data_IF_127052255078
#
_entry.id   IF_127052255078
#
_cell.length_a   1.000
_cell.length_b   1.000
_cell.length_c   1.000
_cell.angle_alpha   90.00
_cell.angle_beta   90.00
_cell.angle_gamma   90.00
#
_symmetry.space_group_name_H-M   'P 1'
#
loop_
_entity.id
_entity.type
_entity.pdbx_description
1 polymer ?
#
# COMPACT_ATOMS: atom_id res chain seq x y z
N UNK A 1 -17.57 -37.88 -35.27
CA UNK A 1 -17.60 -38.26 -34.40
C UNK A 1 -17.94 -37.41 -33.30
N UNK A 2 -19.40 -37.47 -32.92
CA UNK A 2 -20.48 -36.62 -32.44
C UNK A 2 -20.56 -36.54 -31.08
N UNK A 3 -19.68 -35.59 -30.28
CA UNK A 3 -20.15 -35.90 -28.92
C UNK A 3 -22.04 -36.23 -28.48
N UNK A 4 -21.59 -36.96 -26.95
CA UNK A 4 -23.22 -37.41 -26.68
C UNK A 4 -23.65 -36.30 -26.18
N UNK A 5 -25.36 -35.73 -25.95
CA UNK A 5 -25.55 -35.10 -25.14
C UNK A 5 -25.15 -34.79 -23.46
N UNK A 6 -24.67 -36.22 -23.11
CA UNK A 6 -24.26 -36.19 -21.81
C UNK A 6 -22.89 -35.72 -21.78
N UNK A 7 -21.97 -35.97 -22.73
CA UNK A 7 -20.54 -35.50 -22.54
C UNK A 7 -20.27 -34.00 -23.29
N UNK A 8 -21.53 -33.55 -23.72
CA UNK A 8 -21.41 -32.08 -23.99
C UNK A 8 -22.09 -31.58 -22.47
N UNK A 9 -23.10 -32.27 -21.69
CA UNK A 9 -23.56 -31.56 -20.74
C UNK A 9 -22.62 -31.82 -19.73
N UNK A 10 -21.64 -32.86 -19.59
CA UNK A 10 -20.62 -33.03 -18.63
C UNK A 10 -19.38 -31.73 -19.14
N UNK A 11 -18.94 -31.55 -20.33
CA UNK A 11 -17.85 -30.42 -21.22
C UNK A 11 -18.60 -29.44 -20.59
N UNK A 12 -19.69 -28.64 -20.27
CA UNK A 12 -20.52 -27.29 -20.26
C UNK A 12 -20.51 -27.75 -18.20
N UNK A 13 -20.68 -28.23 -17.55
CA UNK A 13 -20.61 -28.45 -16.46
C UNK A 13 -19.02 -28.60 -15.91
N UNK A 14 -18.21 -28.80 -16.04
CA UNK A 14 -16.84 -28.86 -16.19
C UNK A 14 -16.17 -27.47 -16.82
N UNK A 15 -16.90 -26.67 -17.86
CA UNK A 15 -16.44 -25.26 -17.73
C UNK A 15 -17.29 -24.49 -16.64
N UNK A 16 -18.30 -24.54 -16.18
CA UNK A 16 -18.86 -23.85 -15.67
C UNK A 16 -18.25 -23.69 -14.20
N UNK A 17 -18.00 -24.89 -13.87
CA UNK A 17 -16.68 -25.20 -12.53
C UNK A 17 -15.60 -24.88 -12.90
N UNK A 18 -15.16 -24.81 -14.23
CA UNK A 18 -13.54 -23.94 -14.16
C UNK A 18 -13.68 -22.49 -14.09
N UNK A 19 -15.18 -21.98 -14.57
CA UNK A 19 -15.28 -20.44 -14.42
C UNK A 19 -15.76 -20.02 -13.25
N UNK A 20 -16.49 -21.04 -12.44
CA UNK A 20 -16.95 -20.75 -11.29
C UNK A 20 -15.33 -20.56 -10.48
N UNK A 21 -14.69 -21.78 -10.27
CA UNK A 21 -13.27 -21.67 -9.66
C UNK A 21 -12.66 -20.35 -9.73
N UNK A 22 -12.70 -19.82 -11.08
CA UNK A 22 -11.63 -18.73 -11.90
C UNK A 22 -12.53 -17.54 -11.18
N UNK A 23 -13.75 -17.17 -11.14
CA UNK A 23 -14.55 -16.38 -10.59
C UNK A 23 -14.54 -15.72 -9.16
N UNK A 24 -13.94 -16.64 -8.57
CA UNK A 24 -13.74 -16.43 -6.89
C UNK A 24 -12.20 -16.17 -6.64
N UNK A 25 -11.24 -15.77 -7.11
CA UNK A 25 -10.08 -15.88 -6.70
C UNK A 25 -10.02 -14.10 -7.15
N UNK A 26 -9.05 -13.66 -5.90
CA UNK A 26 -8.74 -12.28 -5.78
C UNK A 26 -6.59 -12.35 -5.32
N UNK A 27 -6.13 -11.70 -5.72
CA UNK A 27 -5.27 -11.99 -5.60
C UNK A 27 -4.37 -10.82 -5.51
N UNK A 28 -3.33 -10.47 -4.33
CA UNK A 28 -2.20 -9.31 -4.05
C UNK A 28 -0.94 -9.45 -4.57
N UNK A 29 -0.23 -8.78 -5.16
CA UNK A 29 1.37 -9.41 -5.93
C UNK A 29 1.85 -7.94 -5.03
N UNK A 30 2.46 -8.41 -4.06
CA UNK A 30 3.29 -7.84 -2.72
C UNK A 30 4.41 -7.80 -2.87
N UNK A 31 5.66 -6.74 -2.21
CA UNK A 31 7.02 -7.17 -1.76
C UNK A 31 7.50 -5.58 -1.62
N UNK A 32 9.14 -5.64 -1.21
CA UNK A 32 9.42 -4.40 -1.32
C UNK A 32 9.91 -3.86 -2.15
N UNK A 33 9.67 -2.18 -2.41
CA UNK A 33 10.22 -0.78 -3.41
C UNK A 33 11.31 -1.93 -4.06
N UNK A 34 11.34 -1.33 -5.53
CA UNK A 34 12.18 -1.83 -6.11
C UNK A 34 12.45 -3.74 -6.92
N UNK A 35 11.18 -4.31 -6.36
CA UNK A 35 11.31 -5.66 -6.49
C UNK A 35 10.92 -6.14 -7.99
N UNK A 36 10.38 -5.07 -8.74
CA UNK A 36 9.42 -5.35 -9.79
C UNK A 36 7.93 -5.62 -9.85
N UNK A 37 7.83 -5.61 -8.85
CA UNK A 37 5.91 -6.03 -8.67
C UNK A 37 5.07 -5.50 -9.78
N UNK A 38 5.39 -3.89 -10.21
CA UNK A 38 4.73 -3.64 -11.07
C UNK A 38 4.52 -4.22 -12.52
N UNK A 39 5.79 -4.86 -12.72
CA UNK A 39 6.27 -5.37 -14.24
C UNK A 39 5.60 -6.79 -14.19
N UNK A 40 5.78 -7.48 -12.56
CA UNK A 40 4.87 -8.79 -12.07
C UNK A 40 3.47 -8.47 -12.66
N UNK A 41 2.63 -7.94 -11.77
CA UNK A 41 1.52 -7.62 -11.66
C UNK A 41 0.73 -7.08 -13.43
N UNK A 42 1.37 -6.26 -14.43
CA UNK A 42 0.90 -5.76 -15.70
C UNK A 42 1.15 -8.08 -16.11
N UNK A 43 2.08 -8.15 -15.83
CA UNK A 43 2.23 -9.54 -17.25
C UNK A 43 1.31 -10.65 -16.50
N UNK A 44 0.77 -10.84 -15.22
CA UNK A 44 0.27 -11.70 -14.48
C UNK A 44 -1.09 -10.98 -15.03
N UNK A 45 -1.55 -9.73 -14.92
CA UNK A 45 -2.99 -9.30 -15.49
C UNK A 45 -3.33 -9.46 -16.89
N UNK A 46 -2.34 -9.34 -17.65
CA UNK A 46 -2.60 -9.77 -19.14
C UNK A 46 -2.88 -11.17 -19.21
N UNK A 47 -2.50 -11.88 -18.47
CA UNK A 47 -2.65 -13.69 -18.52
C UNK A 47 -3.88 -14.08 -17.98
N UNK A 48 -4.21 -13.81 -17.23
CA UNK A 48 -5.37 -13.56 -16.39
C UNK A 48 -6.86 -13.00 -16.41
N UNK A 49 -6.84 -12.14 -17.64
CA UNK A 49 -7.91 -11.21 -17.99
C UNK A 49 -7.84 -10.42 -16.73
N UNK A 50 -6.65 -9.82 -15.94
CA UNK A 50 -6.83 -8.77 -14.79
C UNK A 50 -7.25 -7.24 -14.43
N UNK A 51 -7.90 -6.56 -13.80
CA UNK A 51 -7.25 -5.35 -13.95
C UNK A 51 -6.85 -4.94 -12.42
N UNK A 52 -5.62 -4.03 -12.47
CA UNK A 52 -4.79 -3.66 -11.58
C UNK A 52 -5.35 -2.77 -10.74
N UNK A 53 -5.58 -3.17 -9.33
CA UNK A 53 -5.72 -1.86 -8.09
C UNK A 53 -4.81 -2.08 -7.43
N UNK A 54 -4.27 -0.44 -7.12
CA UNK A 54 -2.82 0.41 -6.62
C UNK A 54 -3.05 0.18 -5.10
N UNK A 55 -2.51 -0.80 -4.59
CA UNK A 55 -1.65 -0.82 -2.72
C UNK A 55 -0.71 -0.02 -2.79
N UNK A 56 -0.34 1.32 -3.20
CA UNK A 56 0.50 2.18 -2.67
C UNK A 56 0.29 3.37 -1.94
N UNK A 57 0.85 3.81 -1.13
CA UNK A 57 -0.05 5.47 -0.30
C UNK A 57 0.80 6.10 -1.13
N UNK A 58 1.29 6.38 -2.12
CA UNK A 58 2.42 7.47 -2.56
C UNK A 58 1.73 7.78 -4.11
N UNK A 59 1.95 6.40 -5.00
CA UNK A 59 1.14 6.46 -6.28
C UNK A 59 -0.57 7.15 -6.18
N UNK A 60 -0.91 6.69 -5.21
CA UNK A 60 -2.60 7.59 -5.37
C UNK A 60 -2.39 9.38 -5.70
N UNK A 61 -1.34 10.04 -5.04
CA UNK A 61 -1.22 11.14 -5.31
C UNK A 61 -0.97 11.82 -6.43
N UNK A 62 -1.62 12.77 -7.26
CA UNK A 62 -1.60 13.36 -8.18
C UNK A 62 -0.46 14.48 -8.05
N UNK A 63 -0.36 14.47 -9.38
CA UNK A 63 1.05 16.01 -9.24
C UNK A 63 2.46 15.18 -8.85
N UNK A 64 2.91 14.13 -8.20
CA UNK A 64 4.21 13.84 -7.60
C UNK A 64 4.47 12.05 -8.47
N UNK A 65 5.71 12.46 -9.49
CA UNK A 65 5.61 11.57 -10.69
C UNK A 65 6.98 10.98 -10.48
N UNK A 66 8.13 11.38 -10.14
CA UNK A 66 9.45 11.15 -10.14
C UNK A 66 9.63 10.07 -9.18
N UNK A 67 9.87 10.46 -7.98
CA UNK A 67 10.06 9.40 -6.98
C UNK A 67 8.91 8.41 -6.37
N UNK A 68 7.70 8.44 -7.27
CA UNK A 68 6.34 7.16 -7.11
C UNK A 68 6.69 5.75 -7.87
N UNK A 69 7.59 5.73 -8.98
CA UNK A 69 7.52 5.15 -9.80
C UNK A 69 6.29 4.63 -10.49
N UNK A 70 5.24 5.45 -10.39
CA UNK A 70 4.40 4.75 -11.44
C UNK A 70 4.67 4.39 -12.61
N UNK A 71 4.07 3.50 -13.34
CA UNK A 71 4.03 2.99 -15.02
C UNK A 71 3.61 3.60 -15.77
N UNK A 72 4.14 3.98 -16.73
CA UNK A 72 3.52 5.27 -17.37
C UNK A 72 2.53 4.38 -18.46
N UNK A 73 1.55 5.00 -19.57
CA UNK A 73 0.55 4.25 -19.57
C UNK A 73 0.48 3.07 -20.58
N UNK A 74 1.92 3.60 -21.43
CA UNK A 74 2.20 3.09 -22.93
C UNK A 74 2.79 1.48 -22.33
N UNK A 75 3.32 1.30 -20.76
CA UNK A 75 3.90 0.51 -20.73
C UNK A 75 3.05 -0.72 -19.33
N UNK A 76 1.78 -0.35 -19.66
CA UNK A 76 0.45 -0.85 -19.00
C UNK A 76 -0.03 -2.06 -19.88
N UNK A 77 0.53 -2.14 -21.03
CA UNK A 77 0.05 -2.95 -22.30
C UNK A 77 -1.62 -3.30 -22.17
N UNK A 78 -2.46 -2.18 -21.91
CA UNK A 78 -3.50 -1.66 -21.94
C UNK A 78 -4.14 -2.60 -20.72
N UNK A 79 -3.40 -3.36 -19.94
CA UNK A 79 -4.11 -3.28 -18.77
C UNK A 79 -4.89 -1.86 -17.91
N UNK A 80 -6.08 -1.73 -17.59
CA UNK A 80 -6.33 -0.92 -16.41
C UNK A 80 -6.01 -0.92 -15.34
N UNK A 81 -5.55 0.40 -14.59
CA UNK A 81 -5.24 0.50 -13.23
C UNK A 81 -5.87 1.36 -13.00
N UNK A 82 -6.48 1.16 -11.59
CA UNK A 82 -7.47 1.76 -10.55
C UNK A 82 -6.59 2.19 -9.50
N UNK A 83 -7.09 3.22 -8.70
CA UNK A 83 -6.50 3.95 -7.28
C UNK A 83 -5.29 4.34 -7.31
N UNK A 84 -4.61 4.97 -8.77
CA UNK A 84 -3.66 5.58 -9.09
C UNK A 84 -3.80 6.96 -9.73
N UNK A 85 -3.11 7.86 -9.02
CA UNK A 85 -2.94 9.59 -9.40
C UNK A 85 -3.85 10.04 -9.90
N UNK A 86 -5.12 9.60 -8.38
CA UNK A 86 -6.54 10.15 -8.46
C UNK A 86 -6.54 11.13 -7.46
N UNK A 87 -5.41 11.49 -6.20
CA UNK A 87 -5.65 12.05 -4.76
C UNK A 87 -4.91 13.36 -4.83
N UNK A 88 -5.80 14.41 -4.47
CA UNK A 88 -5.09 15.58 -4.50
C UNK A 88 -4.13 15.59 -3.44
N UNK A 89 -2.63 16.23 -3.50
CA UNK A 89 -1.72 16.19 -2.30
C UNK A 89 -1.95 16.86 -1.28
N UNK A 90 -2.87 17.67 -1.44
CA UNK A 90 -3.12 18.26 -0.25
C UNK A 90 -4.28 17.48 0.81
N UNK A 91 -4.60 16.34 0.34
CA UNK A 91 -5.80 15.24 0.70
C UNK A 91 -4.52 14.44 1.31
N UNK A 92 -4.97 14.25 3.21
CA UNK A 92 -4.48 13.25 3.72
C UNK A 92 -5.31 11.80 3.44
N UNK A 93 -5.09 11.03 2.78
CA UNK A 93 -5.85 10.33 2.22
C UNK A 93 -5.51 8.93 3.14
N UNK A 94 -6.77 8.55 3.71
CA UNK A 94 -6.24 6.84 4.86
C UNK A 94 -5.85 6.12 4.43
N UNK A 95 -5.97 5.13 5.10
CA UNK A 95 -6.09 3.40 4.65
C UNK A 95 -7.26 3.12 4.84
N UNK A 96 -8.32 3.59 5.32
CA UNK A 96 -9.82 2.89 5.55
C UNK A 96 -10.58 3.76 4.21
N UNK A 97 -10.27 4.90 3.83
CA UNK A 97 -10.86 5.51 2.65
C UNK A 97 -10.35 4.78 1.09
N UNK A 98 -8.90 4.19 1.19
CA UNK A 98 -8.40 3.58 0.50
C UNK A 98 -9.17 1.55 0.33
N UNK A 99 -9.35 1.50 2.00
CA UNK A 99 -10.02 0.02 1.67
C UNK A 99 -11.28 0.04 1.04
N UNK A 100 -11.96 0.96 1.79
CA UNK A 100 -13.66 1.36 0.90
C UNK A 100 -13.32 1.71 -0.61
N UNK A 101 -12.74 2.48 -1.54
CA UNK A 101 -12.66 2.50 -2.54
C UNK A 101 -12.50 1.32 -3.34
N UNK A 102 -11.34 0.39 -2.39
CA UNK A 102 -10.71 -0.57 -3.30
C UNK A 102 -11.79 -2.08 -3.38
N UNK A 103 -13.29 -2.29 -1.91
CA UNK A 103 -13.65 -2.96 -2.41
C UNK A 103 -15.18 -2.16 -2.90
N UNK A 104 -15.07 -1.11 -3.80
CA UNK A 104 -15.61 -1.11 -4.60
C UNK A 104 -15.26 -1.07 -6.39
N UNK A 105 -13.65 -1.04 -6.20
CA UNK A 105 -13.27 -1.32 -7.47
C UNK A 105 -13.45 -2.90 -7.86
N UNK A 106 -13.25 -3.50 -6.71
CA UNK A 106 -13.13 -4.99 -6.65
C UNK A 106 -14.43 -5.25 -7.23
N UNK A 107 -15.78 -4.77 -6.59
CA UNK A 107 -16.81 -5.21 -7.13
C UNK A 107 -17.23 -4.79 -8.93
N UNK A 108 -17.25 -3.77 -8.70
CA UNK A 108 -17.09 -3.66 -10.56
C UNK A 108 -16.46 -4.29 -11.60
N UNK A 109 -15.00 -4.53 -10.86
CA UNK A 109 -13.59 -5.48 -11.77
C UNK A 109 -14.82 -6.75 -11.96
N UNK A 110 -14.85 -7.70 -11.16
CA UNK A 110 -15.65 -8.83 -10.94
C UNK A 110 -17.33 -8.39 -11.70
N UNK A 111 -18.09 -7.51 -11.36
CA UNK A 111 -18.83 -7.19 -12.30
C UNK A 111 -19.12 -7.30 -13.96
N UNK A 112 -17.59 -6.97 -14.20
CA UNK A 112 -17.20 -7.39 -16.05
C UNK A 112 -16.71 -8.51 -16.19
N UNK A 113 -16.65 -9.48 -15.18
CA UNK A 113 -16.27 -10.85 -15.42
C UNK A 113 -14.78 -10.58 -15.66
N UNK A 114 -14.23 -10.02 -14.67
CA UNK A 114 -12.43 -9.45 -14.80
C UNK A 114 -12.09 -9.97 -13.30
N UNK A 115 -11.03 -10.48 -13.24
CA UNK A 115 -10.34 -10.72 -12.20
C UNK A 115 -9.36 -9.64 -11.76
N UNK A 116 -9.66 -9.03 -10.08
CA UNK A 116 -9.09 -8.01 -9.35
C UNK A 116 -7.90 -8.23 -8.82
N UNK A 117 -6.74 -7.56 -9.32
CA UNK A 117 -5.18 -7.94 -8.68
C UNK A 117 -5.14 -6.88 -8.39
N UNK A 118 -4.55 -7.10 -7.06
CA UNK A 118 -3.47 -5.67 -6.17
C UNK A 118 -2.24 -5.89 -6.43
N UNK A 119 -2.23 -4.20 -6.55
CA UNK A 119 -0.43 -4.41 -6.87
C UNK A 119 0.46 -3.26 -5.99
N UNK A 120 1.14 -3.71 -5.37
CA UNK A 120 1.58 -2.95 -4.34
C UNK A 120 2.94 -3.21 -2.97
N UNK A 121 2.89 -2.14 -2.04
CA UNK A 121 3.92 -2.53 -1.09
C UNK A 121 3.31 -1.93 0.17
N UNK A 122 1.86 -1.56 -0.01
CA UNK A 122 1.70 -0.56 1.23
C UNK A 122 0.49 -1.62 2.25
N UNK A 123 1.21 -2.86 2.96
CA UNK A 123 0.66 -3.65 3.97
C UNK A 123 -0.63 -3.45 4.41
N UNK A 124 -0.26 -2.04 5.22
CA UNK A 124 -1.18 -1.57 5.91
C UNK A 124 -2.51 -0.86 5.15
N UNK A 125 -2.55 -0.80 3.91
CA UNK A 125 -3.40 -0.98 2.85
C UNK A 125 -4.36 -2.22 2.92
N UNK A 126 -3.64 -3.10 2.39
CA UNK A 126 -4.17 -4.49 2.29
C UNK A 126 -4.39 -5.03 3.97
N UNK A 127 -4.44 -4.62 4.96
CA UNK A 127 -4.74 -5.28 6.09
C UNK A 127 -6.19 -4.09 6.51
N UNK A 128 -6.21 -2.95 6.21
CA UNK A 128 -7.35 -1.98 6.26
C UNK A 128 -8.77 -2.76 5.48
N UNK A 129 -8.44 -3.29 4.16
CA UNK A 129 -8.87 -4.23 3.37
C UNK A 129 -9.52 -5.92 4.00
N UNK A 130 -8.66 -6.21 3.87
CA UNK A 130 -8.94 -7.41 4.96
C UNK A 130 -9.49 -7.73 6.50
N UNK A 131 -9.20 -6.62 7.14
CA UNK A 131 -9.46 -6.10 8.73
C UNK A 131 -10.25 -4.71 8.61
N UNK A 132 -10.92 -4.37 8.19
CA UNK A 132 -12.11 -3.11 8.26
C UNK A 132 -11.80 -2.59 9.39
N UNK A 133 -11.10 -1.21 9.53
CA UNK A 133 -11.08 -0.51 10.72
C UNK A 133 -12.55 0.05 11.42
N UNK A 134 -12.93 0.28 12.40
CA UNK A 134 -13.95 0.85 12.91
C UNK A 134 -14.06 2.41 12.15
N UNK A 135 -15.25 2.69 12.41
CA UNK A 135 -15.56 4.34 11.37
C UNK A 135 -15.35 5.10 12.47
N UNK A 136 -13.93 5.60 12.88
CA UNK A 136 -13.33 6.81 13.19
C UNK A 136 -13.33 8.28 12.64
N UNK A 137 -13.35 8.90 13.53
CA UNK A 137 -14.02 10.72 13.44
C UNK A 137 -12.78 11.49 12.61
N UNK A 138 -13.39 11.99 11.75
CA UNK A 138 -12.06 12.36 11.08
C UNK A 138 -11.26 13.46 11.62
N UNK A 139 -9.88 13.45 10.62
CA UNK A 139 -8.68 13.74 12.08
C UNK A 139 -9.24 15.45 11.62
N UNK A 140 -9.32 16.40 12.85
CA UNK A 140 -9.39 17.56 13.45
C UNK A 140 -7.61 18.04 13.42
N UNK A 141 -7.49 18.53 12.40
CA UNK A 141 -5.80 19.25 11.91
C UNK A 141 -5.47 20.32 12.76
N UNK A 142 -6.34 21.15 13.30
CA UNK A 142 -5.92 21.82 14.60
C UNK A 142 -5.70 21.56 16.03
N UNK A 143 -6.65 20.09 16.56
CA UNK A 143 -6.36 19.34 17.52
C UNK A 143 -4.93 18.83 17.14
N UNK A 144 -4.72 18.19 15.69
CA UNK A 144 -3.37 17.51 15.43
C UNK A 144 -2.34 18.33 15.73
N UNK A 145 -2.33 19.20 14.92
CA UNK A 145 -1.12 20.36 14.98
C UNK A 145 -0.73 20.99 16.61
N UNK A 146 -2.02 21.07 17.46
CA UNK A 146 -1.85 21.66 18.94
C UNK A 146 -0.85 20.50 19.24
N UNK A 147 -1.15 19.32 19.04
CA UNK A 147 -0.86 17.81 19.92
C UNK A 147 0.58 17.91 19.21
N UNK A 148 0.82 18.07 17.81
CA UNK A 148 2.56 18.03 17.40
C UNK A 148 3.08 19.31 18.38
N UNK A 149 2.82 20.56 18.53
CA UNK A 149 3.69 21.36 18.98
C UNK A 149 3.85 21.25 20.65
N UNK A 150 2.76 20.06 20.94
CA UNK A 150 3.07 19.65 22.41
C UNK A 150 4.30 18.33 22.28
N UNK A 151 4.49 17.56 21.45
CA UNK A 151 5.19 16.58 20.76
C UNK A 151 6.41 17.42 21.10
N UNK A 152 6.88 18.51 20.59
CA UNK A 152 8.43 19.07 20.19
C UNK A 152 8.46 19.96 21.26
N UNK A 153 7.86 20.13 21.79
CA UNK A 153 8.28 20.93 22.93
C UNK A 153 8.64 20.28 24.65
N UNK A 154 8.00 18.98 24.63
CA UNK A 154 7.61 18.58 25.27
C UNK A 154 8.61 16.56 25.48
N UNK A 155 8.60 15.97 24.37
CA UNK A 155 8.61 15.12 23.72
C UNK A 155 7.33 13.70 23.89
N UNK A 156 7.74 12.87 23.12
CA UNK A 156 6.93 12.37 23.02
C UNK A 156 5.88 11.31 24.18
N UNK A 157 6.76 10.90 25.24
CA UNK A 157 6.35 10.39 26.65
C UNK A 157 5.36 11.33 27.22
N UNK A 158 5.54 12.40 26.90
CA UNK A 158 5.07 13.50 27.86
C UNK A 158 3.35 13.15 26.59
N UNK A 159 3.13 13.23 25.54
CA UNK A 159 1.86 12.56 24.98
C UNK A 159 1.53 11.43 25.33
N UNK A 160 2.32 10.25 25.88
CA UNK A 160 1.60 9.40 26.26
C UNK A 160 1.01 9.72 28.17
N UNK A 161 1.98 10.65 28.73
CA UNK A 161 1.60 10.58 30.16
C UNK A 161 -0.04 11.37 29.82
N UNK A 162 -0.52 12.27 29.00
CA UNK A 162 -1.39 12.73 28.86
C UNK A 162 -2.86 11.67 28.44
N UNK A 163 -2.44 11.15 27.36
CA UNK A 163 -3.27 9.59 26.99
C UNK A 163 -3.58 8.84 28.63
N UNK A 164 -2.45 8.89 29.24
CA UNK A 164 -2.55 7.83 30.58
C UNK A 164 -4.05 8.34 31.61
N UNK A 165 -3.91 9.70 31.42
CA UNK A 165 -5.02 10.43 32.64
C UNK A 165 -6.12 10.48 31.89
N UNK A 166 -6.61 10.65 30.25
CA UNK A 166 -7.74 10.69 29.75
C UNK A 166 -8.33 9.12 29.34
N UNK A 167 -7.02 8.45 29.03
CA UNK A 167 -7.80 6.84 28.02
C UNK A 167 -6.91 6.02 28.98
N UNK A 168 -6.94 5.61 30.04
CA UNK A 168 -5.14 4.34 30.42
C UNK A 168 -5.97 3.19 30.32
N UNK A 169 -6.60 2.46 29.36
CA UNK A 169 -6.96 1.63 28.59
C UNK A 169 -6.14 1.51 27.38
N UNK A 170 -6.56 2.72 26.85
CA UNK A 170 -5.51 2.56 25.78
C UNK A 170 -4.06 2.95 25.53
N UNK A 171 -3.79 3.48 26.67
CA UNK A 171 -2.54 3.71 27.29
C UNK A 171 -1.47 2.72 27.98
N UNK A 172 -2.51 1.74 28.07
CA UNK A 172 -1.49 0.03 28.75
C UNK A 172 -1.07 -0.28 27.36
N UNK A 173 -1.93 0.03 26.46
CA UNK A 173 -2.09 -1.50 25.19
C UNK A 173 -0.62 0.02 24.34
N UNK A 174 -0.33 0.81 24.20
CA UNK A 174 1.16 1.70 23.24
C UNK A 174 1.61 1.65 24.42
N UNK A 175 2.76 1.79 23.46
CA UNK A 175 4.14 1.75 23.65
C UNK A 175 4.62 3.44 24.05
N UNK A 176 5.17 4.00 24.97
CA UNK A 176 5.55 5.99 24.89
C UNK A 176 5.87 6.50 23.99
N UNK A 177 6.84 5.57 23.30
CA UNK A 177 7.76 5.81 21.99
C UNK A 177 6.51 6.07 20.42
N UNK A 178 5.68 5.34 20.45
CA UNK A 178 4.86 5.07 19.68
C UNK A 178 4.12 6.34 19.42
N UNK A 179 4.61 7.09 19.13
CA UNK A 179 3.80 8.87 19.12
C UNK A 179 2.46 8.74 18.30
N UNK A 180 2.64 8.22 16.86
CA UNK A 180 1.51 8.41 15.97
C UNK A 180 0.35 7.99 16.40
N UNK A 181 0.43 6.26 17.09
CA UNK A 181 -0.76 6.03 17.84
C UNK A 181 -0.89 6.40 18.85
N UNK A 182 -0.36 6.99 20.12
CA UNK A 182 -0.80 7.44 21.10
C UNK A 182 -1.00 9.15 20.83
N UNK A 183 -0.88 9.67 19.60
CA UNK A 183 -1.71 11.07 19.28
C UNK A 183 -2.59 10.33 18.67
N UNK A 184 -2.93 9.53 17.87
CA UNK A 184 -4.33 9.09 17.38
C UNK A 184 -5.31 8.62 18.43
N UNK A 185 -5.21 8.59 19.50
CA UNK A 185 -5.81 7.35 20.99
C UNK A 185 -6.17 9.21 21.64
N UNK A 186 -5.53 9.94 21.50
CA UNK A 186 -5.80 11.26 21.97
C UNK A 186 -6.71 11.98 21.48
N UNK A 187 -6.55 12.21 20.41
CA UNK A 187 -7.78 12.74 19.63
C UNK A 187 -8.83 12.10 19.05
N UNK A 188 -9.13 10.81 18.91
CA UNK A 188 -10.46 9.66 18.93
C UNK A 188 -11.20 10.27 20.42
N UNK A 189 -10.10 9.78 21.31
CA UNK A 189 -10.84 9.97 22.85
C UNK A 189 -11.51 11.90 23.02
N UNK A 190 -10.99 12.79 22.77
CA UNK A 190 -11.59 13.87 22.73
C UNK A 190 -12.49 14.08 21.91
N UNK A 191 -12.68 13.62 20.65
CA UNK A 191 -13.51 14.07 19.62
C UNK A 191 -14.89 13.08 20.09
N UNK A 192 -14.42 11.71 20.57
CA UNK A 192 -15.92 10.81 20.79
C UNK A 192 -15.99 10.67 22.36
N UNK A 193 -15.12 10.94 23.27
CA UNK A 193 -15.47 10.47 24.66
C UNK A 193 -15.31 9.10 24.85
N UNK A 194 -14.82 8.06 23.92
CA UNK A 194 -14.54 6.83 23.93
C UNK A 194 -13.17 6.15 23.71
N UNK A 195 -12.83 5.39 24.19
CA UNK A 195 -11.12 4.63 24.27
C UNK A 195 -11.16 4.16 22.71
N UNK A 196 -10.27 4.20 21.94
CA UNK A 196 -10.27 3.78 20.75
C UNK A 196 -9.96 2.57 20.70
N UNK A 197 -9.14 1.84 21.66
CA UNK A 197 -9.49 0.29 22.02
C UNK A 197 -10.90 -0.74 22.33
N UNK A 198 -11.92 0.27 22.69
CA UNK A 198 -13.08 -0.39 22.97
C UNK A 198 -14.08 -0.04 22.00
N UNK A 199 -13.73 0.75 21.02
CA UNK A 199 -14.30 1.00 19.36
C UNK A 199 -13.82 -0.06 18.50
N UNK A 200 -12.90 -0.70 18.85
CA UNK A 200 -12.26 -1.83 17.80
C UNK A 200 -13.01 -2.61 17.76
N UNK A 201 -13.44 -3.80 18.27
CA UNK A 201 -14.36 -4.46 18.34
C UNK A 201 -15.96 -4.43 17.34
N UNK A 202 -15.94 -2.97 17.28
CA UNK A 202 -17.31 -2.17 16.45
C UNK A 202 -17.22 -2.15 15.28
N UNK A 203 -15.98 -2.90 14.67
CA UNK A 203 -15.04 -3.52 12.71
C UNK A 203 -16.30 -3.15 12.33
N UNK A 204 -16.15 -3.00 10.63
CA UNK A 204 -16.88 -3.21 9.96
C UNK A 204 -17.02 -4.53 9.13
N UNK A 205 -17.75 -5.15 8.86
CA UNK A 205 -17.23 -6.64 8.18
C UNK A 205 -16.52 -6.59 7.09
N UNK A 206 -15.49 -7.61 6.97
CA UNK A 206 -14.43 -7.85 5.79
C UNK A 206 -15.44 -8.05 4.12
N UNK A 207 -15.12 -6.92 3.50
CA UNK A 207 -15.75 -7.41 1.88
C UNK A 207 -15.10 -8.90 1.89
N UNK A 208 -16.21 -9.85 1.06
CA UNK A 208 -16.47 -11.17 1.21
C UNK A 208 -15.81 -11.24 0.18
N UNK A 209 -14.91 -10.51 -0.55
CA UNK A 209 -13.90 -10.87 -1.72
C UNK A 209 -12.30 -11.15 -1.00
N UNK A 210 -12.06 -9.97 0.27
CA UNK A 210 -11.16 -10.21 0.95
C UNK A 210 -10.83 -11.58 1.65
N UNK A 211 -11.55 -12.09 1.95
CA UNK A 211 -11.35 -13.38 2.68
C UNK A 211 -10.94 -14.40 1.32
N UNK A 212 -11.03 -14.23 -0.05
CA UNK A 212 -10.59 -14.89 -0.46
C UNK A 212 -9.28 -14.52 -1.35
N UNK A 213 -8.71 -13.53 -0.24
CA UNK A 213 -7.41 -12.61 -1.36
C UNK A 213 -6.03 -13.76 -0.85
N UNK A 214 -5.64 -14.14 -1.95
CA UNK A 214 -3.73 -14.70 -1.74
C UNK A 214 -3.40 -13.60 -2.16
N UNK A 215 -2.01 -13.39 -1.25
CA UNK A 215 -0.74 -12.63 -1.15
C UNK A 215 0.25 -13.23 -1.83
N UNK A 216 0.70 -13.15 -3.15
CA UNK A 216 2.10 -13.09 -3.77
C UNK A 216 3.09 -12.63 -3.34
N UNK A 217 4.06 -12.30 -2.94
CA UNK A 217 5.28 -12.04 -2.16
C UNK A 217 6.37 -12.18 -3.09
N UNK A 218 7.09 -10.82 -2.90
CA UNK A 218 8.48 -11.24 -3.81
C UNK A 218 9.53 -10.97 -2.76
N UNK A 219 10.49 -11.88 -2.79
CA UNK A 219 12.05 -12.26 -1.62
C UNK A 219 12.62 -12.16 -2.90
N UNK A 220 13.69 -10.71 -3.15
CA UNK A 220 14.45 -10.72 -4.03
C UNK A 220 15.70 -10.53 -2.79
N UNK A 221 17.13 -11.06 -3.62
CA UNK A 221 18.53 -10.98 -2.92
C UNK A 221 18.62 -9.89 -2.19
N UNK A 222 18.55 -9.38 -0.79
CA UNK A 222 18.65 -7.94 -0.46
C UNK A 222 20.20 -7.16 -0.74
N UNK A 223 21.11 -7.77 -1.20
CA UNK A 223 22.26 -6.93 -1.81
C UNK A 223 21.94 -6.04 -3.11
N UNK A 224 21.31 -7.42 -4.22
CA UNK A 224 20.62 -6.73 -5.30
C UNK A 224 19.82 -5.73 -5.04
N UNK A 225 18.84 -6.02 -4.17
CA UNK A 225 17.95 -5.27 -3.86
C UNK A 225 18.17 -3.59 -3.39
N UNK A 226 19.01 -3.42 -2.56
CA UNK A 226 20.01 -2.00 -2.25
C UNK A 226 20.15 -1.52 -3.13
N UNK A 227 21.20 -2.29 -4.15
CA UNK A 227 22.08 -1.45 -5.46
C UNK A 227 20.81 -1.04 -5.91
N UNK A 228 19.92 -1.92 -6.34
CA UNK A 228 18.81 -1.32 -6.90
C UNK A 228 18.12 -0.13 -6.79
N UNK A 229 17.94 0.06 -5.48
CA UNK A 229 17.47 0.98 -4.68
C UNK A 229 18.41 2.48 -4.98
N UNK A 230 19.51 2.29 -4.83
CA UNK A 230 20.71 3.18 -4.40
C UNK A 230 20.32 3.90 -5.89
N UNK A 231 20.51 3.24 -7.29
CA UNK A 231 20.68 3.41 -8.59
C UNK A 231 19.53 4.40 -9.07
N UNK A 232 18.04 3.64 -8.59
CA UNK A 232 17.26 4.29 -8.62
C UNK A 232 17.00 5.73 -8.26
N UNK A 233 17.57 5.45 -6.83
CA UNK A 233 17.28 6.99 -6.18
C UNK A 233 17.86 8.13 -6.70
N UNK A 234 19.27 7.50 -7.11
CA UNK A 234 20.35 8.40 -7.97
C UNK A 234 19.28 9.03 -9.12
N UNK A 235 19.14 7.94 -9.94
CA UNK A 235 18.00 8.42 -11.15
C UNK A 235 16.88 9.80 -11.23
N UNK A 236 15.97 9.27 -10.13
CA UNK A 236 15.14 10.35 -9.47
C UNK A 236 15.78 11.60 -9.34
N UNK A 237 16.81 11.80 -8.98
CA UNK A 237 17.49 12.87 -8.43
C UNK A 237 18.26 13.55 -9.95
N UNK A 238 18.38 13.04 -10.85
CA UNK A 238 19.35 13.29 -11.77
C UNK A 238 17.84 13.47 -13.07
N UNK A 239 16.62 12.62 -12.62
CA UNK A 239 15.69 13.54 -13.63
C UNK A 239 14.29 14.74 -12.90
N UNK A 240 15.00 15.28 -12.33
CA UNK A 240 14.53 16.55 -11.34
C UNK A 240 14.04 16.63 -10.64
N UNK A 241 13.89 15.93 -9.70
CA UNK A 241 12.91 15.57 -8.34
C UNK A 241 13.65 16.65 -7.62
N UNK A 242 14.43 17.26 -7.25
CA UNK A 242 14.37 18.72 -6.79
C UNK A 242 13.30 19.92 -7.62
N UNK A 243 13.41 19.56 -8.76
CA UNK A 243 12.39 20.77 -9.55
C UNK A 243 11.13 20.77 -9.18
N UNK A 244 10.36 19.40 -9.08
CA UNK A 244 9.12 18.86 -9.12
C UNK A 244 8.91 19.21 -7.75
N UNK A 245 10.13 18.94 -7.02
CA UNK A 245 9.60 19.66 -5.80
C UNK A 245 9.45 20.66 -5.12
N UNK A 246 9.86 21.71 -5.40
CA UNK A 246 10.03 23.23 -6.11
C UNK A 246 8.83 23.67 -6.48
N UNK A 247 8.66 23.04 -7.86
CA UNK A 247 7.44 23.73 -8.84
C UNK A 247 6.06 23.43 -7.81
N UNK A 248 5.75 22.42 -6.90
CA UNK A 248 4.74 22.18 -5.69
C UNK A 248 4.96 23.03 -5.01
N UNK A 249 5.51 22.98 -3.96
CA UNK A 249 5.91 23.99 -2.84
C UNK A 249 6.07 25.67 -3.37
N UNK A 250 6.15 26.07 -4.47
CA UNK A 250 5.39 27.75 -5.62
C UNK A 250 4.47 27.52 -6.00
N UNK A 251 3.49 26.42 -5.86
CA UNK A 251 2.33 26.13 -6.21
C UNK A 251 1.24 26.19 -4.49
N UNK A 252 1.06 25.95 -3.71
CA UNK A 252 1.55 26.69 -1.90
C UNK A 252 1.23 24.95 -1.88
N UNK A 253 1.52 23.94 -2.33
CA UNK A 253 1.16 22.50 -1.10
C UNK A 253 2.14 22.75 -0.03
N UNK A 254 1.37 22.26 0.59
CA UNK A 254 2.14 22.01 2.24
C UNK A 254 2.91 20.98 2.31
N UNK A 255 4.74 21.49 2.50
CA UNK A 255 5.59 20.74 2.89
C UNK A 255 5.06 19.68 4.08
N UNK A 256 4.50 19.64 4.83
CA UNK A 256 3.80 18.62 5.79
C UNK A 256 2.82 17.94 4.96
N UNK A 257 2.97 18.05 3.82
CA UNK A 257 1.01 17.12 3.28
C UNK A 257 1.67 15.37 3.12
N UNK A 258 1.29 14.52 3.05
CA UNK A 258 1.18 13.48 3.32
C UNK A 258 2.16 12.59 1.95
N UNK A 259 1.94 13.29 0.61
CA UNK A 259 2.44 13.42 -0.85
C UNK A 259 3.70 14.30 -0.56
N UNK A 260 3.92 14.95 0.26
CA UNK A 260 5.37 15.35 0.03
C UNK A 260 6.43 14.94 1.31
N UNK A 261 5.80 14.20 2.35
CA UNK A 261 6.32 13.26 3.58
C UNK A 261 7.18 12.16 2.47
N UNK A 262 6.28 11.60 1.47
CA UNK A 262 7.12 10.39 0.93
C UNK A 262 8.66 10.46 0.59
N UNK A 263 9.17 9.53 0.88
CA UNK A 263 10.34 9.02 0.68
C UNK A 263 11.07 9.81 -0.69
N UNK A 264 12.13 10.51 -0.48
CA UNK A 264 12.59 11.63 -1.37
C UNK A 264 12.33 12.70 -1.47
N UNK A 265 10.98 13.15 -1.38
CA UNK A 265 10.39 13.97 -1.51
C UNK A 265 10.53 14.86 -0.49
N UNK A 266 10.42 14.24 0.89
CA UNK A 266 11.15 14.80 2.85
C UNK A 266 12.30 15.58 2.50
N UNK A 267 12.89 14.12 1.42
CA UNK A 267 14.72 15.06 1.90
C UNK A 267 15.00 16.25 0.86
N UNK A 268 13.93 16.25 -0.05
CA UNK A 268 14.39 17.40 -1.05
C UNK A 268 13.73 18.75 -0.64
N UNK A 269 12.52 18.23 0.64
CA UNK A 269 11.48 19.51 1.16
C UNK A 269 12.78 20.15 2.40
N UNK A 270 14.01 18.96 2.70
CA UNK A 270 14.83 18.99 3.54
C UNK A 270 15.44 20.46 3.12
N UNK A 271 16.57 20.01 1.65
CA UNK A 271 17.29 20.55 1.07
C UNK A 271 17.43 21.91 1.03
N UNK A 272 15.83 22.28 0.22
CA UNK A 272 15.13 23.33 -0.34
C UNK A 272 15.07 24.82 1.02
N UNK A 273 14.59 24.55 2.19
CA UNK A 273 14.84 24.68 3.33
C UNK A 273 16.04 24.94 4.15
N UNK A 274 16.92 24.67 3.79
CA UNK A 274 18.87 24.70 3.79
C UNK A 274 18.93 23.75 4.97
N UNK A 275 17.75 22.99 5.06
CA UNK A 275 18.06 22.00 6.52
C UNK A 275 19.56 21.35 6.25
N UNK A 276 19.75 20.58 5.04
CA UNK A 276 20.90 20.30 4.43
C UNK A 276 21.27 20.11 3.30
N UNK A 277 22.60 19.88 2.73
CA UNK A 277 23.17 20.04 1.26
C UNK A 277 22.28 19.09 0.53
N UNK A 278 22.38 18.75 -0.85
CA UNK A 278 21.72 17.97 -1.60
C UNK A 278 22.62 16.44 -1.60
N UNK A 279 23.61 16.42 -1.56
CA UNK A 279 24.46 15.16 -1.25
C UNK A 279 23.90 14.43 0.05
N UNK A 280 23.57 15.00 1.17
CA UNK A 280 23.10 14.64 2.20
C UNK A 280 21.85 14.26 2.33
N UNK A 281 20.66 14.70 1.54
CA UNK A 281 19.59 14.89 0.89
C UNK A 281 19.49 13.05 -0.08
N UNK A 282 19.91 13.06 -0.96
CA UNK A 282 20.22 12.01 -2.06
C UNK A 282 20.35 10.76 -0.66
N UNK A 283 22.08 10.95 -0.01
CA UNK A 283 22.26 9.69 0.60
C UNK A 283 21.21 9.41 1.42
N UNK A 284 20.34 10.10 2.32
CA UNK A 284 19.53 9.82 3.37
C UNK A 284 18.27 9.41 2.87
N UNK A 285 18.27 9.69 1.56
CA UNK A 285 17.19 8.95 0.52
C UNK A 285 16.95 7.47 0.68
N UNK A 286 18.40 7.32 0.04
CA UNK A 286 18.89 5.74 -0.19
C UNK A 286 18.01 4.84 1.07
N UNK A 287 19.08 5.73 2.30
CA UNK A 287 18.64 5.04 3.79
C UNK A 287 17.74 4.81 3.86
N UNK A 288 16.65 5.75 3.91
CA UNK A 288 15.26 5.35 4.14
C UNK A 288 14.29 4.67 3.48
N UNK A 289 14.78 4.48 1.85
CA UNK A 289 14.21 3.53 1.31
C UNK A 289 14.25 1.99 1.37
N UNK A 290 15.54 1.79 1.78
CA UNK A 290 16.10 0.45 2.06
C UNK A 290 15.50 0.22 3.40
N UNK A 291 15.42 1.32 4.44
CA UNK A 291 14.60 0.99 5.66
C UNK A 291 13.04 0.45 5.57
N UNK A 292 12.66 1.04 4.26
CA UNK A 292 11.29 0.53 3.82
C UNK A 292 11.44 0.19 3.29
N UNK A 293 12.01 -0.71 2.81
CA UNK A 293 11.83 -2.46 1.50
C UNK A 293 11.87 -3.58 3.09
N UNK A 294 12.71 -2.66 3.67
CA UNK A 294 12.93 -3.55 5.14
C UNK A 294 11.76 -3.60 5.70
N UNK A 295 11.25 -2.59 6.14
CA UNK A 295 9.38 -2.94 6.65
C UNK A 295 8.42 -3.53 6.12
N UNK A 296 8.76 -3.12 4.86
CA UNK A 296 7.83 -4.23 3.83
C UNK A 296 7.94 -5.42 3.91
N UNK A 297 8.81 -6.04 3.74
CA UNK A 297 9.81 -7.42 4.14
C UNK A 297 9.03 -7.87 5.64
N UNK A 298 9.16 -7.06 6.56
CA UNK A 298 8.89 -7.34 8.10
C UNK A 298 7.81 -7.22 8.03
N UNK A 299 6.55 -6.49 7.33
CA UNK A 299 5.17 -6.84 7.21
C UNK A 299 4.56 -8.01 6.85
N UNK A 300 5.01 -8.11 5.65
CA UNK A 300 4.37 -9.33 4.90
C UNK A 300 4.95 -10.77 5.44
N UNK A 301 6.37 -11.02 6.61
CA UNK A 301 6.78 -11.91 7.04
C UNK A 301 5.68 -12.14 8.29
N UNK A 302 4.80 -11.22 8.63
CA UNK A 302 3.83 -11.63 10.39
C UNK A 302 2.37 -11.63 9.27
N UNK A 303 2.08 -11.63 8.20
CA UNK A 303 1.15 -11.62 7.44
C UNK A 303 0.83 -13.29 7.42
N UNK A 304 -0.20 -14.07 7.54
CA UNK A 304 -0.81 -15.04 7.36
C UNK A 304 -0.99 -15.20 5.93
N UNK A 305 -0.72 -16.64 5.81
CA UNK A 305 -0.87 -17.18 4.03
C UNK A 305 -0.33 -16.32 2.75
N UNK A 306 0.91 -16.29 3.28
CA UNK A 306 1.74 -15.36 2.13
C UNK A 306 2.64 -16.14 1.87
N UNK A 307 2.41 -16.43 0.32
CA UNK A 307 3.50 -17.42 -0.43
C UNK A 307 4.37 -16.65 -0.90
N UNK A 308 5.49 -17.11 -1.14
CA UNK A 308 7.12 -16.52 -1.24
C UNK A 308 7.39 -16.52 -2.36
N UNK A 309 8.07 -15.94 -3.43
CA UNK A 309 8.92 -15.92 -4.24
C UNK A 309 10.08 -15.01 -4.60
N UNK A 310 11.12 -15.95 -4.81
CA UNK A 310 12.55 -15.79 -4.61
C UNK A 310 12.94 -15.09 -5.98
N UNK A 311 13.29 -13.87 -5.96
CA UNK A 311 13.92 -13.11 -6.94
C UNK A 311 13.21 -11.89 -7.30
N UNK A 312 13.40 -11.11 -8.15
CA UNK A 312 12.84 -9.92 -9.13
C UNK A 312 11.53 -9.99 -10.12
N UNK A 313 10.38 -9.49 -10.32
CA UNK A 313 9.33 -9.36 -10.88
C UNK A 313 9.25 -9.48 -12.22
N UNK A 314 10.64 -8.86 -12.53
CA UNK A 314 11.13 -8.52 -14.70
C UNK A 314 11.68 -10.50 -14.56
N UNK A 315 11.95 -11.14 -14.24
CA UNK A 315 12.50 -12.40 -13.93
C UNK A 315 11.28 -13.37 -14.35
N UNK A 316 11.85 -14.26 -15.62
CA UNK A 316 11.11 -14.98 -16.55
C UNK A 316 10.12 -16.18 -15.37
N UNK A 317 11.51 -16.79 -14.89
CA UNK A 317 11.17 -17.99 -13.58
C UNK A 317 10.32 -17.28 -12.55
N UNK A 318 10.01 -15.97 -11.88
CA UNK A 318 9.28 -15.89 -11.03
C UNK A 318 8.28 -15.81 -11.94
N UNK A 319 7.82 -14.99 -12.77
CA UNK A 319 6.84 -15.03 -13.72
C UNK A 319 6.15 -16.90 -13.84
N UNK A 320 6.79 -17.53 -14.04
CA UNK A 320 6.17 -18.92 -14.54
C UNK A 320 5.49 -19.53 -12.89
N UNK A 321 6.92 -19.40 -11.98
CA UNK A 321 6.05 -19.93 -10.43
C UNK A 321 5.08 -18.98 -9.91
N UNK A 322 4.97 -18.06 -10.20
CA UNK A 322 3.42 -17.07 -9.82
C UNK A 322 2.24 -17.45 -10.49
N UNK A 323 2.15 -17.69 -11.75
CA UNK A 323 1.34 -18.50 -12.83
C UNK A 323 0.68 -19.75 -12.37
N UNK A 324 2.26 -20.53 -12.41
CA UNK A 324 1.54 -22.13 -11.73
C UNK A 324 0.57 -22.11 -10.57
N UNK A 325 1.55 -21.29 -9.30
CA UNK A 325 1.03 -20.57 -8.14
C UNK A 325 -1.07 -20.93 -8.35
N UNK A 326 -1.37 -19.69 -9.08
CA UNK A 326 -2.32 -19.39 -9.39
C UNK A 326 -3.30 -20.22 -10.21
N UNK A 327 -2.25 -21.01 -10.89
CA UNK A 327 -3.44 -21.98 -11.51
C UNK A 327 -3.60 -23.62 -10.62
N UNK A 328 -2.77 -23.76 -9.63
CA UNK A 328 -2.93 -25.20 -9.14
C UNK A 328 -3.99 -24.56 -7.51
N UNK A 329 -4.27 -23.73 -7.33
CA UNK A 329 -5.24 -23.19 -6.34
C UNK A 329 -4.26 -23.29 -5.43
N UNK A 330 -5.13 -22.64 -3.53
CA UNK A 330 -4.14 -22.64 -2.93
C UNK A 330 -3.85 -24.29 -2.28
N UNK A 331 -2.75 -23.94 -2.06
CA UNK A 331 -2.17 -25.12 -1.01
C UNK A 331 -3.01 -25.63 -0.16
N UNK A 332 -3.73 -26.78 -0.08
CA UNK A 332 -3.60 -27.70 1.29
C UNK A 332 -2.67 -27.58 2.52
N UNK A 333 -3.33 -26.70 4.04
CA UNK A 333 -2.56 -26.92 4.25
C UNK A 333 -2.47 -28.74 5.14
#
# INVERSE_FOLDING_TARGET
MYLTRNQLLAGLLLLILIWLVILFRMFAIVGPTASGKSTLGINVAVKINGEIINCDSVQVYKEIEIATAKVPLEERKGVPHHLIDFVSPEINYTAGEWAREAAKKIEEIESRGRIPLLVGGTGFYLRALRQPFFVSPPTDESLRARLNQVRERRGPEHLHKLLRRIDPNAAGQLYPRDWPRVQRAIEVFLQTGRSIVDQQPERAEPHESSQRLRILALNPPRAELYKRINERTEAHFRAGLVDEVRQLLDRGFSPASNALGAHGYRRVVEYLKGLRDLESAVEQTKLDVRHYAKRQLTWFRHEADVEWFDGFGEENRVLRSVMKAISDGPRSK
#
